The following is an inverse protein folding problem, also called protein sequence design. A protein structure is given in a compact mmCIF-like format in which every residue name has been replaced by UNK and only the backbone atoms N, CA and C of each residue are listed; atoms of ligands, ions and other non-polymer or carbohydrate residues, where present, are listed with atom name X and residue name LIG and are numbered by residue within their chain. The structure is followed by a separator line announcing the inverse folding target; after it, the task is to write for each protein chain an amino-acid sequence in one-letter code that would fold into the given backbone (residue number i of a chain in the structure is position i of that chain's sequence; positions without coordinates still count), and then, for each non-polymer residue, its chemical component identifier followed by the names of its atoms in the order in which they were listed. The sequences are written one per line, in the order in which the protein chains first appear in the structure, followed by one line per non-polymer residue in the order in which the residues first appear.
data_IF_331868126442
#
_entry.id   IF_331868126442
#
_cell.length_a   1.000
_cell.length_b   1.000
_cell.length_c   1.000
_cell.angle_alpha   90.00
_cell.angle_beta   90.00
_cell.angle_gamma   90.00
#
_symmetry.space_group_name_H-M   'P 1'
#
loop_
_entity.id
_entity.type
_entity.pdbx_description
1 polymer ?
#
# COMPACT_ATOMS: atom_id res chain seq x y z
N UNK A 1 36.05 -43.29 82.55
CA UNK A 1 35.11 -41.80 83.40
C UNK A 1 35.72 -40.74 82.36
N UNK A 2 34.55 -40.31 81.25
CA UNK A 2 34.34 -38.68 80.90
C UNK A 2 33.44 -39.47 79.68
N UNK A 3 31.85 -38.59 79.80
CA UNK A 3 30.98 -38.71 78.76
C UNK A 3 31.31 -37.35 77.57
N UNK A 4 30.13 -36.55 77.20
CA UNK A 4 29.29 -37.18 75.48
C UNK A 4 29.89 -36.74 74.59
N UNK A 5 29.00 -36.49 73.35
CA UNK A 5 27.67 -36.05 72.93
C UNK A 5 27.58 -36.76 71.25
N UNK A 6 26.27 -37.02 71.32
CA UNK A 6 25.01 -36.32 70.13
C UNK A 6 25.30 -36.35 68.78
N UNK A 7 25.15 -37.46 67.92
CA UNK A 7 23.85 -37.48 67.44
C UNK A 7 24.19 -36.87 65.63
N UNK A 8 23.75 -37.02 64.76
CA UNK A 8 22.19 -36.44 64.43
C UNK A 8 22.45 -37.40 62.93
N UNK A 9 21.19 -38.54 62.85
CA UNK A 9 20.58 -39.07 61.73
C UNK A 9 20.34 -38.55 59.75
N UNK A 10 19.66 -39.36 59.11
CA UNK A 10 18.75 -40.80 58.88
C UNK A 10 18.56 -40.66 57.28
N UNK A 11 18.40 -41.79 57.29
CA UNK A 11 17.46 -42.28 55.83
C UNK A 11 17.56 -41.88 54.12
N UNK A 12 18.43 -42.65 53.41
CA UNK A 12 17.59 -43.72 52.67
C UNK A 12 16.25 -43.30 51.56
N UNK A 13 16.51 -43.20 50.59
CA UNK A 13 15.99 -43.88 49.46
C UNK A 13 16.60 -44.42 48.06
N UNK A 14 17.10 -45.14 47.69
CA UNK A 14 16.15 -45.67 46.85
C UNK A 14 14.44 -45.84 45.90
N UNK A 15 14.76 -45.39 44.90
CA UNK A 15 14.94 -46.99 43.70
C UNK A 15 14.72 -46.36 42.36
N UNK A 16 15.59 -46.49 41.63
CA UNK A 16 15.71 -46.11 40.32
C UNK A 16 15.56 -47.50 39.21
N UNK A 17 14.67 -46.91 38.06
CA UNK A 17 14.08 -47.76 36.90
C UNK A 17 13.26 -48.74 37.07
N UNK A 18 11.73 -48.72 37.01
CA UNK A 18 11.28 -49.97 36.51
C UNK A 18 10.11 -49.16 35.23
N UNK A 19 9.94 -49.96 34.11
CA UNK A 19 9.10 -49.59 32.83
C UNK A 19 10.10 -48.58 31.75
N UNK A 20 10.94 -49.43 31.00
CA UNK A 20 11.29 -49.33 29.99
C UNK A 20 10.19 -50.59 29.12
N UNK A 21 9.26 -50.44 28.51
CA UNK A 21 8.78 -51.23 27.90
C UNK A 21 6.85 -50.66 27.26
N UNK A 22 6.37 -49.77 26.62
CA UNK A 22 5.31 -49.42 25.91
C UNK A 22 5.17 -48.26 25.29
N UNK A 23 5.74 -47.53 24.47
CA UNK A 23 5.26 -46.40 23.56
C UNK A 23 5.76 -47.27 22.20
N UNK A 24 4.91 -47.75 21.86
CA UNK A 24 5.32 -48.21 20.07
C UNK A 24 3.55 -47.98 19.82
N UNK A 25 2.75 -46.69 19.70
CA UNK A 25 1.58 -46.73 19.07
C UNK A 25 1.43 -45.32 18.93
N UNK A 26 0.95 -45.12 17.55
CA UNK A 26 0.59 -44.52 17.09
C UNK A 26 1.83 -43.32 16.52
N UNK A 27 2.40 -43.59 15.39
CA UNK A 27 2.65 -42.80 14.44
C UNK A 27 1.46 -41.96 13.87
N UNK A 28 1.28 -40.78 14.28
CA UNK A 28 0.33 -40.10 14.24
C UNK A 28 1.09 -39.28 12.81
N UNK A 29 0.42 -39.80 11.42
CA UNK A 29 0.53 -39.22 10.13
C UNK A 29 -0.13 -37.87 9.99
N UNK A 30 0.53 -36.70 11.01
CA UNK A 30 -0.14 -35.39 10.86
C UNK A 30 0.67 -35.11 9.26
N UNK A 31 -0.50 -35.53 8.68
CA UNK A 31 -0.81 -35.13 7.67
C UNK A 31 -0.15 -33.40 7.51
N UNK A 32 0.71 -32.80 7.34
CA UNK A 32 0.78 -31.41 7.12
C UNK A 32 -0.48 -31.22 6.71
N UNK A 33 -1.30 -30.37 7.37
CA UNK A 33 -2.21 -29.65 6.83
C UNK A 33 -1.40 -28.36 6.80
N UNK A 34 -1.44 -28.03 5.30
CA UNK A 34 -0.33 -26.89 5.12
C UNK A 34 -1.92 -25.94 5.65
N UNK A 35 -1.34 -25.28 6.80
CA UNK A 35 -2.11 -24.04 7.10
C UNK A 35 -1.10 -22.89 6.27
N UNK A 36 -2.27 -23.10 4.77
CA UNK A 36 -2.17 -22.01 3.94
C UNK A 36 -1.62 -20.62 4.88
N UNK A 37 -0.95 -19.76 4.74
CA UNK A 37 -0.58 -18.44 5.29
C UNK A 37 -2.50 -17.67 5.55
N UNK A 38 -2.77 -17.22 6.71
CA UNK A 38 -3.70 -16.72 6.92
C UNK A 38 -3.64 -15.30 5.73
N UNK A 39 -4.26 -15.17 4.93
CA UNK A 39 -4.34 -14.28 3.95
C UNK A 39 -4.77 -12.84 5.13
N UNK A 40 -3.87 -11.63 5.74
CA UNK A 40 -4.15 -10.53 6.09
C UNK A 40 -4.74 -9.92 5.10
N UNK A 41 -5.64 -9.37 5.06
CA UNK A 41 -5.67 -7.98 4.07
C UNK A 41 -4.93 -7.04 4.80
N UNK A 42 -4.49 -6.17 3.76
CA UNK A 42 -3.57 -4.75 4.21
C UNK A 42 -3.93 -3.58 3.36
N UNK A 43 -3.65 -2.39 3.42
CA UNK A 43 -4.05 -1.30 2.96
C UNK A 43 -2.79 -0.61 3.09
N UNK A 44 -2.52 0.43 2.16
CA UNK A 44 -1.27 1.29 1.99
C UNK A 44 -1.87 2.28 1.23
N UNK A 45 -1.47 3.90 1.99
CA UNK A 45 -1.77 4.75 1.25
C UNK A 45 -0.27 5.79 1.24
N UNK A 46 -0.57 6.85 0.44
CA UNK A 46 0.28 8.16 0.69
C UNK A 46 -0.36 8.96 -0.19
N UNK A 47 -0.11 10.09 0.04
CA UNK A 47 -0.04 11.62 -0.99
C UNK A 47 1.05 12.09 -1.16
N UNK A 48 1.38 12.59 -3.09
CA UNK A 48 2.28 13.13 -3.77
C UNK A 48 1.85 14.32 -4.35
N UNK A 49 2.27 15.26 -3.67
CA UNK A 49 2.11 16.46 -4.18
C UNK A 49 2.21 17.14 -5.38
N UNK A 50 1.52 17.55 -6.63
CA UNK A 50 1.49 17.74 -7.87
C UNK A 50 1.23 19.25 -8.07
N UNK A 51 1.44 19.81 -7.36
CA UNK A 51 1.31 21.06 -7.30
C UNK A 51 2.12 21.49 -9.11
N UNK A 52 1.27 22.72 -9.80
CA UNK A 52 2.38 23.07 -10.98
C UNK A 52 3.02 23.83 -10.74
N UNK A 53 4.45 24.18 -11.51
CA UNK A 53 4.75 25.47 -11.16
C UNK A 53 4.01 26.75 -11.34
N UNK A 54 4.08 28.23 -11.35
CA UNK A 54 2.91 29.29 -11.21
C UNK A 54 3.70 29.72 -12.57
N UNK A 55 2.47 30.87 -13.43
CA UNK A 55 2.53 31.18 -14.49
C UNK A 55 2.09 30.17 -15.33
N UNK A 56 1.46 28.87 -15.12
CA UNK A 56 0.81 28.01 -15.86
C UNK A 56 -0.44 28.51 -16.26
N UNK A 57 -1.58 28.50 -16.99
CA UNK A 57 -2.81 28.85 -16.81
C UNK A 57 -4.03 28.12 -16.36
N UNK A 58 -4.73 28.38 -15.35
CA UNK A 58 -5.94 27.71 -14.92
C UNK A 58 -6.96 27.50 -15.83
N UNK A 59 -7.31 26.20 -15.84
CA UNK A 59 -8.46 25.49 -16.77
C UNK A 59 -9.29 25.65 -15.72
N UNK A 60 -10.82 25.30 -16.86
CA UNK A 60 -12.38 24.93 -16.28
C UNK A 60 -13.06 25.99 -16.35
N UNK A 61 -12.27 27.24 -16.26
CA UNK A 61 -13.35 28.57 -16.35
C UNK A 61 -13.54 29.20 -17.91
N UNK A 62 -13.99 29.87 -18.38
CA UNK A 62 -14.08 30.79 -19.76
C UNK A 62 -13.47 31.36 -20.00
N UNK A 63 -12.50 31.95 -18.72
CA UNK A 63 -10.92 32.48 -19.21
C UNK A 63 -10.00 31.25 -18.44
N UNK A 64 -8.33 32.11 -18.99
CA UNK A 64 -7.86 30.47 -18.40
C UNK A 64 -6.29 31.64 -17.94
N UNK A 65 -6.83 32.54 -17.02
CA UNK A 65 -5.60 33.38 -16.51
C UNK A 65 -4.34 32.37 -15.56
N UNK A 66 -2.94 33.72 -15.51
CA UNK A 66 -2.17 32.47 -14.89
C UNK A 66 -2.01 32.38 -13.89
N UNK A 67 -1.88 31.15 -13.24
CA UNK A 67 -1.67 30.87 -11.56
C UNK A 67 -0.53 31.99 -11.01
N UNK A 68 -1.11 32.47 -10.17
CA UNK A 68 -0.16 33.62 -9.13
C UNK A 68 -0.14 33.74 -8.32
N UNK A 69 -0.84 32.48 -7.51
CA UNK A 69 -0.76 32.27 -6.12
C UNK A 69 -1.30 30.10 -5.89
N UNK A 70 -0.65 29.90 -4.98
CA UNK A 70 -1.07 28.36 -4.84
C UNK A 70 -1.61 28.73 -3.17
N UNK A 71 -2.95 28.90 -3.46
CA UNK A 71 -4.29 28.57 -1.76
C UNK A 71 -3.57 27.15 -1.01
N UNK A 72 -4.32 26.45 -1.87
CA UNK A 72 -3.58 25.16 -1.13
C UNK A 72 -2.60 24.20 -2.33
N UNK A 73 -2.38 22.97 -1.95
CA UNK A 73 -1.21 22.18 -2.85
C UNK A 73 -2.16 21.32 -3.29
N UNK A 74 -1.83 20.79 -4.58
CA UNK A 74 -2.93 19.52 -5.38
C UNK A 74 -2.56 18.57 -4.98
N UNK A 75 -2.53 17.42 -4.68
CA UNK A 75 -2.13 15.96 -4.56
C UNK A 75 -2.43 15.14 -5.49
N UNK A 76 -1.75 14.19 -5.80
CA UNK A 76 -1.97 12.41 -6.22
C UNK A 76 -2.25 11.53 -4.86
N UNK A 77 -3.48 11.32 -4.94
CA UNK A 77 -4.06 10.68 -3.21
C UNK A 77 -3.86 9.19 -3.88
N UNK A 78 -2.93 7.81 -3.38
CA UNK A 78 -2.81 6.58 -3.49
C UNK A 78 -3.20 5.97 -2.53
N UNK A 79 -4.12 4.69 -3.10
CA UNK A 79 -4.32 4.46 -1.76
C UNK A 79 -4.04 2.31 -2.45
N UNK A 80 -3.49 1.83 -1.91
CA UNK A 80 -3.31 0.24 -2.08
C UNK A 80 -3.41 -0.71 -1.54
N UNK A 81 -4.49 -1.72 -2.10
CA UNK A 81 -5.14 -2.65 -1.23
C UNK A 81 -4.63 -4.08 -1.10
N UNK A 82 -4.30 -4.85 -0.35
CA UNK A 82 -3.51 -6.14 -0.63
C UNK A 82 -4.49 -7.16 -0.46
N UNK A 83 -4.97 -8.18 -0.89
CA UNK A 83 -5.42 -9.35 -0.01
C UNK A 83 -4.49 -10.70 0.40
N UNK A 84 -3.40 -10.59 0.05
CA UNK A 84 -1.81 -11.70 -0.02
C UNK A 84 -2.05 -12.35 -1.48
N UNK A 85 -2.65 -12.38 -2.70
CA UNK A 85 -2.87 -12.74 -3.79
C UNK A 85 -2.92 -11.57 -4.69
N UNK A 86 -3.72 -10.30 -4.71
CA UNK A 86 -4.08 -9.31 -5.82
C UNK A 86 -3.91 -8.45 -4.88
N UNK A 87 -2.87 -7.22 -5.67
CA UNK A 87 -2.98 -5.86 -5.79
C UNK A 87 -3.99 -5.13 -6.06
N UNK A 88 -4.55 -3.96 -5.77
CA UNK A 88 -5.36 -2.86 -6.30
C UNK A 88 -4.47 -1.79 -5.76
N UNK A 89 -4.57 -0.39 -6.93
CA UNK A 89 -4.41 0.83 -6.90
C UNK A 89 -5.24 1.68 -6.91
N UNK A 90 -5.66 2.47 -5.85
CA UNK A 90 -6.27 3.80 -6.53
C UNK A 90 -5.60 4.91 -6.44
N UNK A 91 -5.79 6.05 -7.70
CA UNK A 91 -5.39 7.11 -6.98
C UNK A 91 -6.38 8.33 -7.79
N UNK A 92 -6.36 9.05 -6.91
CA UNK A 92 -7.01 10.60 -7.04
C UNK A 92 -6.13 11.43 -7.35
N UNK A 93 -6.51 12.60 -8.39
CA UNK A 93 -5.48 13.10 -8.56
C UNK A 93 -6.20 14.58 -8.47
N UNK A 94 -6.00 15.61 -7.86
CA UNK A 94 -6.48 16.97 -7.88
C UNK A 94 -6.12 17.92 -8.98
N UNK A 95 -6.99 17.65 -10.04
CA UNK A 95 -7.01 18.56 -11.09
C UNK A 95 -8.00 18.08 -12.25
N UNK A 96 -8.40 19.24 -13.15
CA UNK A 96 -9.48 19.05 -13.78
C UNK A 96 -9.79 17.55 -14.82
N UNK A 97 -8.87 17.50 -15.46
CA UNK A 97 -8.76 16.40 -15.93
C UNK A 97 -7.59 15.62 -16.45
N UNK A 98 -7.17 14.58 -16.55
CA UNK A 98 -5.89 13.95 -16.56
C UNK A 98 -5.41 13.39 -18.26
N UNK A 99 -4.42 13.36 -18.97
CA UNK A 99 -4.51 12.96 -20.40
C UNK A 99 -4.35 10.73 -20.25
N UNK A 100 -5.02 10.37 -20.95
CA UNK A 100 -4.69 8.64 -21.41
C UNK A 100 -3.17 8.26 -21.26
N UNK A 101 -2.49 9.50 -22.03
CA UNK A 101 -1.32 8.99 -22.16
C UNK A 101 -0.33 9.19 -20.86
N UNK A 102 -0.64 10.41 -20.12
CA UNK A 102 -0.62 10.20 -18.59
C UNK A 102 -0.53 8.98 -17.88
N UNK A 103 -1.25 8.63 -17.70
CA UNK A 103 -2.18 7.45 -16.55
C UNK A 103 -1.24 6.44 -17.11
N UNK A 104 -1.11 5.90 -18.99
CA UNK A 104 -0.99 4.53 -19.37
C UNK A 104 0.81 4.60 -18.95
N UNK A 105 1.51 6.15 -18.93
CA UNK A 105 2.95 6.22 -18.52
C UNK A 105 3.38 5.96 -17.13
N UNK A 106 2.16 6.72 -16.02
CA UNK A 106 2.08 6.12 -14.64
C UNK A 106 2.22 4.67 -14.41
N UNK A 107 0.75 3.93 -15.18
CA UNK A 107 0.60 2.92 -15.44
C UNK A 107 1.79 1.41 -15.10
N UNK A 108 2.85 1.81 -16.23
CA UNK A 108 3.79 1.45 -16.81
C UNK A 108 4.94 1.61 -15.71
N UNK A 109 5.29 2.54 -15.37
CA UNK A 109 6.18 2.89 -14.53
C UNK A 109 5.61 2.16 -13.37
N UNK A 110 4.12 2.08 -12.60
CA UNK A 110 4.01 1.37 -11.12
C UNK A 110 4.17 -0.06 -11.52
N UNK A 111 3.74 -0.33 -12.38
CA UNK A 111 4.13 -2.08 -12.68
C UNK A 111 5.18 -2.59 -12.98
N UNK A 112 6.61 -2.42 -13.71
CA UNK A 112 7.82 -2.16 -13.92
C UNK A 112 8.35 -2.16 -12.00
N UNK A 113 7.80 -1.64 -11.48
CA UNK A 113 8.20 -0.94 -9.98
C UNK A 113 7.85 -2.04 -8.67
N UNK A 114 6.60 -2.28 -8.57
CA UNK A 114 5.66 -2.74 -7.85
C UNK A 114 5.52 -4.54 -8.37
N UNK A 115 4.89 -4.73 -9.56
CA UNK A 115 4.19 -5.89 -9.83
C UNK A 115 2.65 -5.51 -10.19
N UNK A 116 2.02 -4.85 -9.55
CA UNK A 116 0.79 -4.26 -9.65
C UNK A 116 0.40 -4.14 -11.53
N UNK A 117 -0.76 -5.41 -12.18
CA UNK A 117 -1.32 -5.46 -13.32
C UNK A 117 -1.49 -3.90 -13.66
N UNK A 118 -1.30 -3.55 -14.54
CA UNK A 118 -2.02 -2.11 -15.11
C UNK A 118 -3.63 -2.08 -15.31
N UNK A 119 -4.24 -3.42 -14.94
CA UNK A 119 -5.45 -3.68 -15.08
C UNK A 119 -6.49 -3.85 -13.99
N UNK A 120 -5.32 -3.56 -12.79
CA UNK A 120 -5.52 -3.65 -11.55
C UNK A 120 -5.14 -1.99 -10.91
N UNK A 121 -5.52 -1.20 -11.80
CA UNK A 121 -5.11 0.05 -11.58
C UNK A 121 -5.95 1.43 -11.85
N UNK A 122 -6.99 2.35 -10.75
CA UNK A 122 -7.98 3.01 -11.29
C UNK A 122 -7.58 4.08 -10.82
N UNK A 123 -7.05 5.08 -11.76
CA UNK A 123 -6.76 7.19 -11.56
C UNK A 123 -7.68 6.89 -12.11
N UNK A 124 -8.08 8.44 -11.59
CA UNK A 124 -9.07 9.53 -11.75
C UNK A 124 -8.49 11.03 -11.49
N UNK A 125 -9.30 12.09 -11.92
CA UNK A 125 -9.30 13.31 -11.14
C UNK A 125 -10.46 14.04 -10.57
N UNK A 126 -10.28 14.72 -9.40
CA UNK A 126 -10.95 15.52 -8.94
C UNK A 126 -11.79 16.78 -9.61
N UNK A 127 -11.94 16.85 -11.51
CA UNK A 127 -12.28 17.87 -11.62
C UNK A 127 -12.30 19.45 -10.87
N UNK A 128 -11.18 19.25 -10.40
CA UNK A 128 -10.99 20.41 -9.94
C UNK A 128 -10.97 21.84 -10.89
N UNK A 129 -11.37 23.42 -11.08
CA UNK A 129 -11.30 24.04 -11.82
C UNK A 129 -10.11 25.42 -11.49
N UNK A 130 -9.28 24.84 -10.90
CA UNK A 130 -8.21 25.62 -10.05
C UNK A 130 -6.89 25.00 -9.90
N UNK A 131 -6.37 24.23 -11.47
CA UNK A 131 -5.07 23.82 -11.50
C UNK A 131 -4.76 24.32 -13.15
N UNK A 132 -3.66 23.49 -13.53
CA UNK A 132 -3.22 23.44 -15.09
C UNK A 132 -3.41 22.45 -15.61
N UNK A 133 -3.42 22.28 -17.37
CA UNK A 133 -3.60 21.68 -18.08
C UNK A 133 -2.84 20.11 -17.56
N UNK A 134 -2.97 19.20 -17.48
CA UNK A 134 -2.48 17.80 -17.63
C UNK A 134 -2.72 16.79 -18.70
N UNK A 135 -3.63 17.65 -20.04
CA UNK A 135 -4.21 17.33 -20.84
C UNK A 135 -3.45 17.27 -22.31
N UNK A 136 -3.38 16.64 -23.62
CA UNK A 136 -2.68 17.27 -24.52
C UNK A 136 -2.96 18.59 -25.02
N UNK A 137 -2.08 19.47 -25.38
CA UNK A 137 -2.53 21.17 -25.92
C UNK A 137 -3.56 20.78 -27.38
N UNK A 138 -3.49 19.74 -28.32
CA UNK A 138 -4.18 19.35 -28.96
C UNK A 138 -5.02 18.31 -28.40
N UNK A 139 -6.46 18.65 -28.51
CA UNK A 139 -7.37 17.63 -27.47
C UNK A 139 -7.81 16.64 -28.77
N UNK A 140 -8.11 17.20 -29.87
CA UNK A 140 -8.41 16.29 -31.00
C UNK A 140 -7.18 14.96 -31.76
N UNK A 141 -5.81 15.76 -31.40
CA UNK A 141 -4.59 14.74 -31.57
C UNK A 141 -3.50 14.64 -30.80
N UNK A 142 -3.82 14.14 -29.38
CA UNK A 142 -3.23 13.74 -28.53
C UNK A 142 -1.77 13.58 -28.94
N UNK A 143 -0.70 13.73 -28.49
CA UNK A 143 0.89 13.93 -28.41
C UNK A 143 0.83 12.59 -27.35
N UNK A 144 2.15 11.62 -27.85
CA UNK A 144 2.80 11.12 -27.34
C UNK A 144 3.58 11.20 -26.53
N UNK A 145 4.51 12.94 -26.60
CA UNK A 145 5.52 13.50 -26.25
C UNK A 145 4.18 14.12 -24.91
N UNK A 146 5.20 14.14 -23.45
CA UNK A 146 4.28 14.65 -22.72
C UNK A 146 5.08 16.51 -22.34
N UNK A 147 4.13 16.96 -21.70
CA UNK A 147 4.86 18.31 -21.24
C UNK A 147 5.47 18.05 -19.63
N UNK A 148 5.95 19.39 -19.50
CA UNK A 148 6.76 18.92 -18.62
C UNK A 148 6.00 18.62 -16.73
N UNK A 149 5.21 19.30 -17.22
CA UNK A 149 4.10 19.14 -15.74
C UNK A 149 3.43 17.77 -15.72
N UNK A 150 3.08 17.10 -16.88
CA UNK A 150 2.47 15.97 -17.22
C UNK A 150 4.18 14.84 -17.28
N UNK A 151 4.62 15.09 -17.34
CA UNK A 151 5.93 14.09 -16.78
C UNK A 151 6.23 14.19 -15.07
N UNK A 152 6.27 15.29 -14.51
CA UNK A 152 6.15 15.53 -13.31
C UNK A 152 4.77 14.58 -12.72
N UNK A 153 3.86 14.72 -13.29
CA UNK A 153 2.17 14.08 -12.87
C UNK A 153 2.79 12.49 -12.90
N UNK A 154 2.92 12.08 -13.90
CA UNK A 154 3.68 10.58 -13.88
C UNK A 154 4.68 10.13 -13.07
N UNK A 155 5.54 10.81 -12.85
CA UNK A 155 6.72 10.31 -11.89
C UNK A 155 6.02 10.69 -10.41
N UNK A 156 5.37 11.74 -10.20
CA UNK A 156 4.19 11.56 -9.00
C UNK A 156 3.10 10.76 -8.50
N UNK A 157 2.49 10.48 -9.59
CA UNK A 157 1.80 9.29 -9.56
C UNK A 157 2.16 7.79 -9.44
N UNK A 158 3.69 7.64 -9.84
CA UNK A 158 4.21 6.51 -9.81
C UNK A 158 4.74 6.24 -8.49
N UNK A 159 5.67 7.37 -8.38
CA UNK A 159 5.94 7.74 -6.41
C UNK A 159 5.07 7.38 -4.87
N UNK A 160 3.85 8.08 -5.41
CA UNK A 160 2.99 8.07 -4.70
C UNK A 160 2.63 6.38 -4.46
N UNK A 161 2.08 5.77 -5.55
CA UNK A 161 2.08 4.27 -5.44
C UNK A 161 2.72 3.31 -4.86
N UNK A 162 3.56 3.81 -5.01
CA UNK A 162 5.50 2.85 -4.62
C UNK A 162 5.45 3.35 -2.85
N UNK A 163 5.17 4.51 -2.70
CA UNK A 163 5.21 4.92 -1.35
C UNK A 163 4.26 4.38 -0.67
N UNK A 164 2.75 4.31 -1.10
CA UNK A 164 1.70 3.69 -0.88
C UNK A 164 1.49 1.88 -0.75
N UNK A 165 2.79 1.05 -1.51
CA UNK A 165 2.69 -0.29 -1.31
C UNK A 165 4.03 -0.63 0.01
N UNK A 166 5.27 0.75 0.27
CA UNK A 166 5.96 0.57 1.09
C UNK A 166 5.39 0.83 2.63
N UNK A 167 3.99 1.17 2.43
CA UNK A 167 2.98 1.78 3.60
C UNK A 167 1.88 0.65 3.78
N UNK A 168 2.14 -0.30 3.14
CA UNK A 168 1.16 -1.62 3.14
C UNK A 168 1.18 -1.94 5.51
N UNK A 169 0.15 -2.47 5.66
CA UNK A 169 0.00 -2.55 7.09
C UNK A 169 -1.61 -3.65 7.31
N UNK A 170 -1.61 -4.44 8.09
CA UNK A 170 -2.79 -5.01 8.33
C UNK A 170 -4.01 -3.98 8.45
N UNK A 171 -5.19 -4.40 7.40
CA UNK A 171 -6.65 -3.05 7.89
C UNK A 171 -7.78 -3.88 7.94
N UNK A 172 -8.50 -3.20 7.80
CA UNK A 172 -10.12 -3.70 7.28
C UNK A 172 -10.27 -2.94 6.78
N UNK A 173 -11.28 -3.14 6.00
CA UNK A 173 -12.96 -2.53 4.55
C UNK A 173 -14.15 -2.56 5.51
N UNK A 174 -14.79 -1.13 5.42
CA UNK A 174 -15.87 -0.88 5.43
C UNK A 174 -16.39 0.32 4.48
N UNK A 175 -18.25 0.17 4.31
CA UNK A 175 -18.67 0.75 3.41
C UNK A 175 -20.17 1.20 4.30
N UNK A 176 -20.51 2.85 3.98
CA UNK A 176 -21.84 3.16 4.27
C UNK A 176 -22.33 3.89 3.57
N UNK A 177 -23.54 4.27 3.34
CA UNK A 177 -24.24 5.41 2.53
C UNK A 177 -24.96 6.35 3.45
N UNK A 178 -24.51 7.75 3.33
CA UNK A 178 -25.69 8.76 3.82
C UNK A 178 -26.29 9.26 2.73
N UNK A 179 -27.26 10.00 3.23
CA UNK A 179 -28.01 11.15 2.32
C UNK A 179 -28.24 12.74 3.14
N UNK A 180 -28.00 13.76 2.39
CA UNK A 180 -27.92 14.68 3.14
C UNK A 180 -29.66 15.21 3.20
#
# INVERSE_FOLDING_TARGET
MNKPKVEVRRFLFLSIIIYASSLLALGDSVLGRETGAERVFRAGAAASNITPPLGGPIIGGWNSPPATHVHDELYAKCLVLDDGTTRLAFVICDNLGIGREVYDRARQIIHDKTGIPPDNMMMAATHTHSSVSARSPNRLRPSHELTDYQQFLVTRIADGVRRAVNNLEPARIGWGVGIE
#
